data_IF_257658304147
#
_entry.id   IF_257658304147
#
_cell.length_a   1.000
_cell.length_b   1.000
_cell.length_c   1.000
_cell.angle_alpha   90.00
_cell.angle_beta   90.00
_cell.angle_gamma   90.00
#
_symmetry.space_group_name_H-M   'P 1'
#
loop_
_entity.id
_entity.type
_entity.pdbx_description
1 polymer ?
#
# COMPACT_ATOMS: atom_id res chain seq x y z
N UNK A 1 24.36 -26.00 -2.09
CA UNK A 1 22.91 -25.70 -2.15
C UNK A 1 22.52 -25.64 -3.48
N UNK A 2 21.23 -26.87 -3.65
CA UNK A 2 20.27 -26.27 -4.94
C UNK A 2 19.41 -24.99 -4.72
N UNK A 3 19.90 -24.06 -5.94
CA UNK A 3 18.75 -22.85 -5.36
C UNK A 3 17.60 -23.06 -5.57
N UNK A 4 16.78 -23.36 -5.02
CA UNK A 4 15.22 -23.40 -4.91
C UNK A 4 14.84 -22.03 -5.73
N UNK A 5 14.39 -22.52 -7.01
CA UNK A 5 14.12 -21.84 -8.14
C UNK A 5 13.00 -21.68 -7.97
N UNK A 6 11.92 -21.74 -7.25
CA UNK A 6 10.44 -21.11 -6.83
C UNK A 6 10.79 -20.06 -6.17
N UNK A 7 11.83 -19.76 -5.22
CA UNK A 7 11.99 -18.44 -4.50
C UNK A 7 12.83 -17.67 -5.33
N UNK A 8 13.26 -17.25 -6.42
CA UNK A 8 13.10 -16.65 -7.32
C UNK A 8 12.20 -15.28 -7.67
N UNK A 9 12.79 -14.02 -7.12
CA UNK A 9 11.66 -12.62 -7.38
C UNK A 9 12.18 -12.68 -8.60
N UNK A 10 11.53 -12.27 -9.51
CA UNK A 10 11.04 -11.94 -10.64
C UNK A 10 11.47 -10.50 -10.79
N UNK A 11 11.85 -10.04 -11.63
CA UNK A 11 12.19 -8.20 -11.54
C UNK A 11 10.71 -7.52 -12.06
N UNK A 12 9.91 -8.05 -12.97
CA UNK A 12 8.65 -7.76 -13.66
C UNK A 12 7.55 -6.82 -12.46
N UNK A 13 7.83 -6.93 -10.56
CA UNK A 13 7.46 -6.62 -9.41
C UNK A 13 7.19 -4.69 -8.81
N UNK A 14 6.95 -4.86 -8.27
CA UNK A 14 6.88 -3.87 -7.33
C UNK A 14 6.18 -2.65 -8.01
N UNK A 15 5.17 -2.22 -7.86
CA UNK A 15 3.98 -1.46 -8.44
C UNK A 15 2.57 -1.37 -6.99
N UNK A 16 2.41 0.21 -6.57
CA UNK A 16 1.76 0.81 -6.19
C UNK A 16 -0.10 1.50 -7.23
N UNK A 17 -0.82 1.05 -6.36
CA UNK A 17 -2.24 1.66 -6.39
C UNK A 17 -2.70 1.97 -5.64
N UNK A 18 -3.19 2.93 -5.65
CA UNK A 18 -4.19 3.79 -4.61
C UNK A 18 -5.59 4.50 -5.01
N UNK A 19 -6.61 3.81 -4.10
CA UNK A 19 -7.87 4.11 -4.29
C UNK A 19 -8.66 4.40 -3.18
N UNK A 20 -9.54 5.82 -3.46
CA UNK A 20 -10.26 6.30 -2.19
C UNK A 20 -11.40 5.21 -2.01
N UNK A 21 -11.54 5.60 -0.38
CA UNK A 21 -12.17 5.02 0.50
C UNK A 21 -12.91 5.79 0.84
N UNK A 22 -14.66 5.48 1.22
CA UNK A 22 -15.56 6.40 1.92
C UNK A 22 -15.41 5.64 3.86
N UNK A 23 -15.98 6.60 4.44
CA UNK A 23 -16.23 6.80 6.00
C UNK A 23 -16.24 5.48 6.21
N UNK A 24 -16.79 4.57 5.64
CA UNK A 24 -17.07 3.15 5.82
C UNK A 24 -16.01 2.32 5.76
N UNK A 25 -15.32 2.38 4.91
CA UNK A 25 -14.04 2.14 4.41
C UNK A 25 -14.74 0.94 3.08
N UNK A 26 -15.63 1.59 2.39
CA UNK A 26 -16.09 1.07 1.00
C UNK A 26 -14.95 1.68 0.07
N UNK A 27 -15.22 1.11 -0.96
CA UNK A 27 -14.84 2.15 -2.15
C UNK A 27 -15.87 2.87 -2.59
N UNK A 28 -14.99 4.27 -3.18
CA UNK A 28 -16.10 5.33 -3.61
C UNK A 28 -16.44 4.64 -4.97
N UNK A 29 -17.75 5.29 -5.44
CA UNK A 29 -18.25 4.91 -6.68
C UNK A 29 -17.61 5.77 -7.98
N UNK A 30 -17.96 5.30 -8.93
CA UNK A 30 -17.36 5.67 -10.42
C UNK A 30 -15.69 6.32 -10.34
N UNK A 31 -15.38 5.21 -10.12
CA UNK A 31 -13.73 5.29 -9.90
C UNK A 31 -12.98 5.80 -11.26
N UNK A 32 -11.82 6.74 -11.12
CA UNK A 32 -11.30 7.65 -12.30
C UNK A 32 -10.10 8.07 -12.07
N UNK A 33 -9.39 7.73 -13.26
CA UNK A 33 -8.12 7.84 -12.61
C UNK A 33 -7.52 9.27 -12.70
N UNK A 34 -6.68 9.89 -11.51
CA UNK A 34 -6.38 10.77 -11.40
C UNK A 34 -7.29 11.36 -10.15
N UNK A 35 -8.07 11.08 -10.07
CA UNK A 35 -9.53 11.60 -9.00
C UNK A 35 -9.69 11.21 -7.60
N UNK A 36 -9.62 9.71 -7.86
CA UNK A 36 -10.36 9.08 -6.84
C UNK A 36 -9.37 7.51 -6.76
N UNK A 37 -8.94 7.33 -8.08
CA UNK A 37 -7.71 6.29 -8.07
C UNK A 37 -6.26 6.70 -8.57
N UNK A 38 -5.13 6.00 -8.29
CA UNK A 38 -3.87 6.29 -9.27
C UNK A 38 -3.16 5.50 -9.27
N UNK A 39 -2.63 4.76 -10.39
CA UNK A 39 -1.60 3.77 -10.49
C UNK A 39 -0.76 4.71 -9.84
N UNK A 40 0.43 3.91 -8.98
CA UNK A 40 1.77 4.95 -9.37
C UNK A 40 3.03 4.25 -10.03
N UNK A 41 2.21 3.59 -10.74
CA UNK A 41 3.05 2.52 -11.77
C UNK A 41 3.99 2.01 -11.25
N UNK A 42 5.52 1.79 -11.93
CA UNK A 42 6.63 1.05 -11.15
C UNK A 42 7.75 2.03 -10.19
N UNK A 43 7.70 1.18 -9.32
CA UNK A 43 8.57 2.32 -8.25
C UNK A 43 9.68 1.44 -7.95
N UNK A 44 10.85 2.01 -7.89
CA UNK A 44 12.08 2.53 -8.11
C UNK A 44 12.76 1.54 -6.84
N UNK A 45 12.14 1.92 -5.75
CA UNK A 45 12.49 1.49 -4.49
C UNK A 45 11.64 1.46 -3.83
N UNK A 46 10.48 0.34 -2.84
CA UNK A 46 9.58 0.09 -2.10
C UNK A 46 9.62 -0.53 -0.91
N UNK A 47 9.02 -0.17 0.32
CA UNK A 47 9.35 -0.75 1.63
C UNK A 47 7.80 -1.38 2.17
N UNK A 48 7.24 -2.24 2.90
CA UNK A 48 6.25 -2.54 3.57
C UNK A 48 7.13 -2.90 4.91
N UNK A 49 6.79 -2.15 5.86
CA UNK A 49 7.47 -2.33 7.54
C UNK A 49 6.39 -2.45 8.34
N UNK A 50 6.68 -3.22 9.40
CA UNK A 50 5.33 -2.72 10.21
C UNK A 50 6.72 -2.75 11.82
N UNK A 51 6.40 -1.88 12.20
CA UNK A 51 7.03 -0.98 13.06
C UNK A 51 6.48 -1.29 14.29
N UNK A 52 7.12 -1.83 15.14
CA UNK A 52 6.41 -1.96 16.87
C UNK A 52 7.12 -0.30 17.72
N UNK A 53 6.25 0.28 18.43
CA UNK A 53 6.77 1.18 19.32
C UNK A 53 6.41 1.12 20.43
N UNK A 54 7.18 0.62 21.29
CA UNK A 54 7.48 0.18 22.64
C UNK A 54 7.31 1.58 23.84
N UNK A 55 5.69 1.71 23.76
CA UNK A 55 5.84 2.54 25.73
C UNK A 55 6.24 1.54 26.86
N UNK A 56 7.01 1.94 27.53
CA UNK A 56 7.66 1.55 28.83
C UNK A 56 7.16 2.91 30.16
N UNK A 57 5.91 2.60 30.99
CA UNK A 57 5.75 3.49 31.39
C UNK A 57 6.20 3.27 32.55
N UNK A 58 7.43 3.67 33.36
CA UNK A 58 8.44 3.40 34.78
C UNK A 58 7.77 4.39 36.10
N UNK A 59 8.03 3.57 36.74
CA UNK A 59 7.88 4.43 38.23
C UNK A 59 9.32 4.82 38.79
N UNK A 60 9.22 5.85 39.03
CA UNK A 60 10.73 6.72 39.88
C UNK A 60 11.61 5.35 40.54
N UNK A 61 11.38 4.21 40.89
CA UNK A 61 11.90 3.48 41.32
C UNK A 61 12.87 2.79 40.07
N UNK A 62 12.73 3.06 39.16
CA UNK A 62 13.36 2.70 37.62
C UNK A 62 12.33 1.23 36.78
N UNK A 63 11.68 0.69 37.62
CA UNK A 63 10.70 -0.51 37.44
C UNK A 63 9.89 0.03 36.65
N UNK A 64 9.62 -0.73 35.34
CA UNK A 64 8.30 -0.91 34.89
C UNK A 64 7.53 -1.18 35.13
N UNK A 65 6.54 -0.68 35.38
CA UNK A 65 5.26 -1.23 35.74
C UNK A 65 4.09 -1.43 34.51
N UNK A 66 3.95 -0.91 33.06
CA UNK A 66 3.74 -1.50 32.45
C UNK A 66 3.88 -0.91 30.88
N UNK A 67 4.22 -1.71 30.24
CA UNK A 67 4.57 -1.89 28.64
C UNK A 67 3.56 -1.70 27.77
N UNK A 68 3.02 -1.06 26.98
CA UNK A 68 2.28 -0.85 25.73
C UNK A 68 3.16 -1.03 24.31
N UNK A 69 2.83 -1.62 23.22
CA UNK A 69 3.04 -2.02 21.96
C UNK A 69 1.80 -1.13 21.11
N UNK A 70 2.43 -0.49 20.56
CA UNK A 70 2.09 0.04 19.51
C UNK A 70 2.47 -0.81 17.98
N UNK A 71 1.80 -1.17 17.03
CA UNK A 71 1.87 -1.45 16.05
C UNK A 71 1.50 -0.64 14.67
N UNK A 72 2.70 -0.23 13.60
CA UNK A 72 2.28 0.67 12.73
C UNK A 72 2.86 0.03 11.39
N UNK A 73 1.93 -0.86 10.44
CA UNK A 73 2.83 -0.93 9.20
C UNK A 73 2.45 0.57 8.33
N UNK A 74 3.81 0.88 7.97
CA UNK A 74 4.10 1.94 6.87
C UNK A 74 4.82 1.54 5.28
N UNK A 75 4.28 2.27 4.69
CA UNK A 75 4.98 1.62 3.14
C UNK A 75 5.44 3.24 2.70
N UNK A 76 6.69 2.79 2.07
CA UNK A 76 7.34 4.14 1.97
C UNK A 76 8.29 3.81 0.51
N UNK A 77 8.15 4.67 -0.49
CA UNK A 77 8.97 4.11 -2.01
C UNK A 77 9.58 5.65 -2.51
N UNK A 78 10.22 5.15 -3.58
CA UNK A 78 9.91 6.29 -4.36
C UNK A 78 9.77 6.45 -5.84
N UNK A 79 9.06 7.14 -6.64
CA UNK A 79 8.35 6.48 -7.84
C UNK A 79 9.36 7.07 -9.02
N UNK A 80 8.84 6.31 -9.99
CA UNK A 80 10.12 6.53 -11.02
C UNK A 80 9.49 7.32 -12.37
N UNK A 81 8.41 7.98 -11.76
CA UNK A 81 7.52 8.15 -13.01
C UNK A 81 7.07 9.66 -12.28
N UNK A 82 6.59 10.84 -12.91
CA UNK A 82 6.86 12.17 -12.83
C UNK A 82 5.79 12.42 -13.47
N UNK A 83 4.59 12.52 -13.51
CA UNK A 83 3.36 13.41 -14.08
C UNK A 83 2.49 14.50 -13.15
N UNK A 84 2.10 15.29 -14.31
CA UNK A 84 1.49 16.32 -13.60
C UNK A 84 0.07 15.54 -12.63
N UNK A 85 -0.78 14.83 -12.73
CA UNK A 85 -1.32 13.78 -12.03
C UNK A 85 -1.32 13.51 -11.23
N UNK A 86 -0.19 12.72 -10.69
CA UNK A 86 0.34 12.09 -9.67
C UNK A 86 1.00 13.22 -8.88
N UNK A 87 1.43 14.35 -9.57
CA UNK A 87 1.89 15.04 -8.56
C UNK A 87 0.36 15.62 -7.85
N UNK A 88 -0.39 16.45 -8.82
CA UNK A 88 -1.41 16.91 -8.22
C UNK A 88 -2.06 16.03 -6.83
N UNK A 89 -2.48 14.72 -7.32
CA UNK A 89 -3.21 13.87 -6.78
C UNK A 89 -2.38 13.82 -5.46
N UNK A 90 -1.35 13.77 -4.80
CA UNK A 90 -0.15 13.38 -4.18
C UNK A 90 0.09 14.36 -2.93
N UNK A 91 -0.20 15.41 -3.84
CA UNK A 91 -0.03 17.02 -3.09
C UNK A 91 -1.29 17.87 -2.57
N UNK A 92 -2.23 17.79 -3.05
CA UNK A 92 -3.49 18.00 -3.04
C UNK A 92 -4.79 16.39 -2.77
N UNK A 93 -4.97 15.94 -3.46
CA UNK A 93 -5.98 15.05 -3.59
C UNK A 93 -5.55 14.12 -2.18
N UNK A 94 -4.92 13.88 -2.21
CA UNK A 94 -4.91 12.85 -0.24
C UNK A 94 -5.21 13.37 0.33
N UNK A 95 -5.21 14.68 0.73
CA UNK A 95 -5.50 15.53 2.27
C UNK A 95 -7.01 14.78 2.93
N UNK A 96 -6.78 14.93 4.21
CA UNK A 96 -7.68 14.13 5.21
C UNK A 96 -8.90 13.30 4.52
N UNK A 97 -8.15 12.10 3.21
CA UNK A 97 -8.71 11.10 2.92
C UNK A 97 -8.09 9.87 3.24
N UNK A 98 -8.96 8.92 3.16
CA UNK A 98 -8.62 7.81 3.52
C UNK A 98 -8.28 6.56 2.13
N UNK A 99 -7.63 5.66 1.85
CA UNK A 99 -7.29 4.82 1.07
C UNK A 99 -6.99 3.20 0.96
N UNK A 100 -7.43 2.49 -0.07
CA UNK A 100 -7.15 1.34 0.00
C UNK A 100 -5.50 1.30 -1.15
N UNK A 101 -4.88 0.92 -0.07
CA UNK A 101 -3.48 0.71 -1.47
C UNK A 101 -3.40 -0.84 -1.63
N UNK A 102 -3.28 -0.69 -3.11
CA UNK A 102 -2.82 -2.09 -3.35
C UNK A 102 -1.14 -2.21 -3.57
N UNK A 103 -0.93 -3.28 -3.16
CA UNK A 103 0.87 -3.28 -4.15
C UNK A 103 1.10 -4.50 -4.89
N UNK A 104 1.69 -4.65 -5.56
CA UNK A 104 2.23 -5.37 -6.06
C UNK A 104 3.80 -6.15 -6.02
N UNK A 105 4.34 -6.83 -5.12
CA UNK A 105 5.36 -7.50 -4.95
C UNK A 105 6.27 -7.89 -6.05
N UNK A 106 5.35 -8.65 -7.59
CA UNK A 106 6.15 -9.79 -8.03
C UNK A 106 5.80 -11.15 -7.74
N UNK A 107 6.47 -11.80 -8.33
CA UNK A 107 6.18 -13.20 -8.55
C UNK A 107 7.42 -13.79 -7.47
N UNK A 108 6.58 -14.18 -6.18
CA UNK A 108 7.79 -14.88 -5.14
C UNK A 108 7.41 -16.38 -5.12
N UNK A 109 8.20 -17.42 -4.63
CA UNK A 109 7.46 -18.57 -4.47
C UNK A 109 6.65 -19.22 -5.77
N UNK A 110 6.76 -19.04 -6.89
CA UNK A 110 6.04 -19.29 -7.94
C UNK A 110 4.43 -19.05 -7.78
N UNK A 111 4.07 -17.94 -7.72
CA UNK A 111 3.03 -17.34 -7.21
C UNK A 111 2.96 -15.91 -7.02
N UNK A 112 1.89 -14.84 -7.69
CA UNK A 112 1.92 -13.43 -7.84
C UNK A 112 1.27 -13.15 -6.14
N UNK A 113 2.31 -12.24 -5.74
CA UNK A 113 2.47 -11.42 -3.99
C UNK A 113 1.36 -10.42 -4.46
N UNK A 114 0.48 -10.12 -3.53
CA UNK A 114 -0.12 -8.70 -3.46
C UNK A 114 -0.27 -8.72 -2.01
N UNK A 115 -0.67 -7.38 -1.91
CA UNK A 115 -0.97 -6.90 -0.53
C UNK A 115 -1.82 -5.94 -0.72
N UNK A 116 -2.68 -5.56 0.37
CA UNK A 116 -3.73 -4.62 0.09
C UNK A 116 -4.05 -3.93 1.62
N UNK A 117 -4.27 -2.84 1.98
CA UNK A 117 -3.96 -2.96 2.96
C UNK A 117 -4.97 -1.25 3.45
N UNK A 118 -5.81 -0.62 4.20
CA UNK A 118 -6.38 0.72 4.54
C UNK A 118 -4.93 1.61 4.96
N UNK A 119 -4.67 3.19 3.86
CA UNK A 119 -4.03 3.77 4.46
C UNK A 119 -4.25 5.27 4.66
N UNK A 120 -3.87 6.33 5.04
CA UNK A 120 -3.72 7.40 5.28
C UNK A 120 -2.36 8.02 4.27
N UNK A 121 -2.22 8.54 2.68
CA UNK A 121 -1.17 8.76 1.98
C UNK A 121 -0.95 10.54 2.99
N UNK A 122 0.49 10.55 2.66
CA UNK A 122 1.34 11.44 3.03
C UNK A 122 1.10 12.92 2.07
N UNK A 123 0.76 13.55 2.09
CA UNK A 123 0.80 14.48 1.16
C UNK A 123 2.05 15.12 1.20
N UNK A 124 2.62 14.74 -0.27
CA UNK A 124 4.27 14.94 -0.05
C UNK A 124 4.69 15.24 -1.68
N UNK A 125 4.94 16.10 -1.81
CA UNK A 125 6.10 16.81 -3.08
C UNK A 125 7.66 16.76 -3.45
N UNK A 126 8.14 16.21 -3.81
CA UNK A 126 9.51 16.92 -4.38
C UNK A 126 9.73 16.50 -5.57
N UNK A 127 9.92 17.63 -6.55
CA UNK A 127 10.45 17.79 -7.54
C UNK A 127 12.47 18.06 -7.83
N UNK A 128 12.71 17.15 -8.40
CA UNK A 128 14.20 17.64 -8.49
C UNK A 128 14.82 17.51 -9.58
N UNK A 129 15.80 18.41 -10.66
CA UNK A 129 16.06 18.04 -11.57
C UNK A 129 17.22 18.85 -11.82
N UNK A 130 18.40 18.27 -12.90
CA UNK A 130 19.33 16.95 -13.06
C UNK A 130 20.33 17.10 -12.18
N UNK A 131 20.69 15.84 -11.87
CA UNK A 131 22.05 15.49 -10.84
C UNK A 131 21.72 14.45 -9.66
N UNK A 132 20.86 13.69 -9.46
CA UNK A 132 21.09 12.46 -9.35
C UNK A 132 20.47 12.87 -7.29
N UNK A 133 18.84 12.47 -7.50
CA UNK A 133 18.39 11.72 -5.76
C UNK A 133 17.45 11.71 -6.16
N UNK A 134 16.73 10.36 -6.98
CA UNK A 134 15.25 9.78 -6.10
C UNK A 134 14.39 10.55 -6.04
N UNK A 135 13.63 11.17 -7.33
CA UNK A 135 12.82 12.30 -7.42
C UNK A 135 11.25 11.60 -6.91
N UNK A 136 10.15 12.47 -6.46
CA UNK A 136 9.02 11.92 -5.74
C UNK A 136 9.14 10.75 -5.00
N UNK A 137 9.03 11.08 -3.62
CA UNK A 137 9.23 9.76 -2.17
C UNK A 137 7.30 9.59 -2.22
N UNK A 138 7.01 8.85 -1.93
CA UNK A 138 5.58 8.01 -1.51
C UNK A 138 5.74 7.64 -0.24
N UNK A 139 4.77 7.70 0.64
CA UNK A 139 4.68 7.26 2.02
C UNK A 139 3.09 7.30 2.32
N UNK A 140 2.76 5.80 3.17
CA UNK A 140 1.62 5.90 3.68
C UNK A 140 1.77 4.84 4.95
N UNK A 141 0.42 5.30 5.94
CA UNK A 141 0.53 4.58 6.91
C UNK A 141 -0.60 4.13 7.46
N UNK A 142 -0.67 2.78 7.55
CA UNK A 142 -2.01 1.97 7.73
C UNK A 142 -2.90 2.57 9.08
N UNK A 143 -3.99 2.27 8.71
CA UNK A 143 -5.67 2.21 9.64
C UNK A 143 -5.53 0.87 9.59
N UNK A 144 -5.44 0.60 10.53
CA UNK A 144 -6.23 -0.44 11.71
C UNK A 144 -7.81 -0.34 12.08
N UNK A 145 -8.18 -0.92 11.03
CA UNK A 145 -9.85 -1.24 10.59
C UNK A 145 -10.46 -1.89 11.72
N UNK A 146 -11.28 -1.52 13.08
CA UNK A 146 -11.79 -2.13 13.92
C UNK A 146 -13.29 -2.83 13.28
N UNK A 147 -13.35 -3.03 12.35
CA UNK A 147 -14.19 -3.97 11.44
C UNK A 147 -13.52 -4.86 10.75
N UNK A 148 -13.87 -5.76 9.73
CA UNK A 148 -13.22 -6.30 8.38
C UNK A 148 -13.79 -5.85 7.85
N UNK A 149 -12.83 -5.40 6.93
CA UNK A 149 -13.20 -3.97 5.10
C UNK A 149 -13.20 -5.37 4.33
N UNK A 150 -14.62 -5.59 4.15
CA UNK A 150 -14.19 -6.66 2.25
C UNK A 150 -14.44 -5.74 1.27
N UNK A 151 -13.43 -6.13 0.10
CA UNK A 151 -13.33 -5.74 -1.08
C UNK A 151 -13.94 -6.64 -1.79
N UNK A 152 -14.90 -6.67 -2.38
CA UNK A 152 -15.75 -7.48 -3.20
C UNK A 152 -15.31 -7.95 -4.54
N UNK A 153 -15.71 -8.70 -5.61
CA UNK A 153 -15.14 -9.24 -6.62
C UNK A 153 -15.48 -8.14 -7.51
N UNK A 154 -16.63 -7.52 -7.30
CA UNK A 154 -16.98 -6.45 -8.73
C UNK A 154 -16.42 -4.79 -7.81
N UNK A 155 -16.14 -4.85 -7.05
CA UNK A 155 -15.03 -3.90 -6.87
C UNK A 155 -13.46 -3.92 -7.37
N UNK A 156 -13.13 -5.46 -7.50
CA UNK A 156 -11.63 -5.33 -7.66
C UNK A 156 -12.07 -5.33 -9.54
N UNK A 157 -12.97 -5.60 -9.95
CA UNK A 157 -13.16 -5.65 -11.45
C UNK A 157 -13.28 -4.03 -11.75
N UNK A 158 -14.19 -2.96 -11.11
CA UNK A 158 -13.60 -2.03 -11.02
C UNK A 158 -13.05 -0.92 -10.77
N UNK A 159 -11.63 -1.64 -9.97
CA UNK A 159 -10.43 -1.21 -10.27
C UNK A 159 -9.63 -1.26 -10.97
N UNK A 160 -9.95 -2.75 -11.63
CA UNK A 160 -9.08 -2.90 -12.72
C UNK A 160 -9.61 -2.28 -14.01
N UNK A 161 -10.77 -1.87 -14.30
CA UNK A 161 -11.15 -1.16 -15.39
C UNK A 161 -10.68 0.91 -15.16
N UNK A 162 -10.37 1.15 -14.02
CA UNK A 162 -9.94 2.50 -13.77
C UNK A 162 -8.33 2.33 -13.89
N UNK A 163 -7.59 1.63 -13.25
CA UNK A 163 -6.59 1.67 -13.09
C UNK A 163 -5.60 0.02 -14.06
N UNK A 164 -6.03 0.38 -15.34
CA UNK A 164 -5.54 -1.31 -16.04
C UNK A 164 -4.05 -1.44 -15.72
N UNK A 165 -3.65 -0.29 -16.26
CA UNK A 165 -2.00 -0.71 -16.10
C UNK A 165 -0.98 -1.34 -14.48
N UNK A 166 -1.85 -1.11 -13.43
CA UNK A 166 -1.15 -2.12 -12.11
C UNK A 166 -1.36 -3.49 -12.28
N UNK A 167 -2.38 -3.93 -12.53
CA UNK A 167 -2.54 -5.24 -13.17
C UNK A 167 -2.83 -6.29 -12.04
N UNK A 168 -3.65 -5.86 -11.59
CA UNK A 168 -4.23 -6.95 -10.19
C UNK A 168 -4.51 -8.28 -10.91
N UNK A 169 -4.01 -9.15 -10.04
CA UNK A 169 -3.83 -11.03 -10.23
C UNK A 169 -4.78 -11.44 -9.38
N UNK A 170 -5.46 -10.92 -8.41
CA UNK A 170 -6.90 -11.33 -7.35
C UNK A 170 -8.00 -11.45 -7.91
N UNK A 171 -8.53 -12.10 -8.59
CA UNK A 171 -9.95 -12.04 -8.66
C UNK A 171 -10.85 -11.64 -7.71
N UNK A 172 -10.61 -11.68 -6.18
CA UNK A 172 -11.53 -11.19 -4.98
C UNK A 172 -12.21 -12.67 -4.93
N UNK A 173 -13.30 -12.03 -3.49
CA UNK A 173 -13.34 -11.01 -2.77
C UNK A 173 -11.61 -10.96 -1.83
N UNK A 174 -11.26 -9.44 -1.57
CA UNK A 174 -10.41 -9.76 0.17
C UNK A 174 -10.40 -8.92 0.49
N UNK A 175 -10.70 -9.86 2.03
CA UNK A 175 -11.10 -9.13 3.35
C UNK A 175 -9.62 -9.01 4.01
N UNK A 176 -9.49 -8.05 4.41
CA UNK A 176 -8.76 -7.28 5.45
C UNK A 176 -9.92 -7.26 6.84
N UNK A 177 -8.91 -8.46 7.65
CA UNK A 177 -9.53 -8.45 9.27
C UNK A 177 -9.51 -7.70 10.04
N UNK A 178 -10.49 -7.50 10.93
CA UNK A 178 -10.67 -6.26 12.26
C UNK A 178 -9.35 -6.49 12.78
N UNK A 179 -8.68 -5.86 13.09
CA UNK A 179 -7.66 -5.33 13.95
C UNK A 179 -6.28 -6.23 13.28
N UNK A 180 -6.02 -6.11 12.15
CA UNK A 180 -4.84 -6.48 11.24
C UNK A 180 -4.68 -5.29 10.03
N UNK A 181 -3.18 -5.13 10.03
CA UNK A 181 -2.76 -3.80 9.39
C UNK A 181 -3.19 -3.87 7.73
N UNK A 182 -2.93 -4.99 7.57
CA UNK A 182 -3.15 -5.22 6.22
C UNK A 182 -3.16 -7.14 5.48
N UNK A 183 -3.47 -7.58 4.42
CA UNK A 183 -3.35 -8.89 4.51
C UNK A 183 -2.80 -8.52 3.21
N UNK A 184 -1.85 -10.05 2.56
CA UNK A 184 -1.31 -10.86 2.06
C UNK A 184 -1.86 -11.52 0.68
N UNK A 185 -2.37 -11.62 0.11
CA UNK A 185 -2.90 -12.11 -0.93
C UNK A 185 -1.88 -13.44 -2.39
N UNK A 186 -2.14 -14.52 -2.45
CA UNK A 186 -1.16 -15.10 -2.84
C UNK A 186 -2.09 -15.71 -4.16
N UNK A 187 -2.15 -15.17 -5.36
CA UNK A 187 -2.23 -16.67 -6.81
C UNK A 187 -1.43 -16.62 -7.56
N UNK A 188 -1.98 -18.04 -8.04
CA UNK A 188 -1.02 -18.83 -9.16
C UNK A 188 -0.64 -18.09 -10.57
N UNK A 189 0.69 -18.24 -10.94
CA UNK A 189 1.07 -17.91 -12.24
C UNK A 189 0.68 -18.83 -13.15
N UNK A 190 -0.74 -18.77 -14.23
CA UNK A 190 -1.06 -19.37 -15.10
C UNK A 190 -0.10 -19.06 -16.38
#
# INVERSE_FOLDING_TARGET
>A
MPVNTNDINDKGGNKIAVIELDENYAIVENLSEGTNCLDLGHIASSEVELKANKEEYKSEDGVIRQTSYEYMANTSGILMEINKTAIDFLCFTVRDKMYLEYKYLGIRGGKHQEIFKVVKITPQMKVTAPGGAKSMPYESTAIVPMSSVMISADDIVAIRLAIAHVGIRTPGPVTIAANTEFVLVETGVN
#
